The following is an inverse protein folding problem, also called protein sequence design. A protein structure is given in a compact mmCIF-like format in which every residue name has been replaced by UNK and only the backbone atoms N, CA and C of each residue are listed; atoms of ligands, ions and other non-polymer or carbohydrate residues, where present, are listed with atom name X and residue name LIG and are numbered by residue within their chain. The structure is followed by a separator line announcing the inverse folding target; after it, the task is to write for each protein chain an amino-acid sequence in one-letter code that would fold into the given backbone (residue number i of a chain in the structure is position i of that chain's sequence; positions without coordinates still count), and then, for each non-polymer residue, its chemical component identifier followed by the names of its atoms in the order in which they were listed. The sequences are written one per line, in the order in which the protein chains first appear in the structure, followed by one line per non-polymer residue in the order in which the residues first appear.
data_IF_877821746534
#
_entry.id   IF_877821746534
#
_cell.length_a   1.000
_cell.length_b   1.000
_cell.length_c   1.000
_cell.angle_alpha   90.00
_cell.angle_beta   90.00
_cell.angle_gamma   90.00
#
_symmetry.space_group_name_H-M   'P 1'
#
loop_
_entity.id
_entity.type
_entity.pdbx_description
1 polymer ?
#
# COMPACT_ATOMS: atom_id res chain seq x y z
N UNK A 1 -2.71 8.76 -9.60
CA UNK A 1 -1.65 8.31 -8.14
C UNK A 1 -2.17 8.00 -7.35
N UNK A 2 -2.08 6.75 -6.47
CA UNK A 2 -2.49 6.78 -5.29
C UNK A 2 -1.45 6.82 -4.16
N UNK A 3 -1.65 7.76 -3.90
CA UNK A 3 -0.97 8.92 -2.75
C UNK A 3 -1.19 8.08 -1.33
N UNK A 4 -2.29 7.17 -0.81
CA UNK A 4 -2.19 6.50 0.61
C UNK A 4 -1.46 5.40 0.23
N UNK A 5 -0.75 4.69 -0.98
CA UNK A 5 -0.10 3.46 -0.38
C UNK A 5 1.43 4.27 -0.59
N UNK A 6 1.57 5.28 -0.87
CA UNK A 6 2.96 6.72 -0.46
C UNK A 6 3.08 7.01 0.36
N UNK A 7 2.08 7.20 0.80
CA UNK A 7 1.98 7.47 2.41
C UNK A 7 1.93 6.74 3.45
N UNK A 8 1.50 5.28 3.13
CA UNK A 8 1.95 4.63 4.11
C UNK A 8 3.14 3.91 4.08
N UNK A 9 3.89 4.10 3.12
CA UNK A 9 5.41 4.09 2.81
C UNK A 9 6.05 5.34 3.52
N UNK A 10 6.30 5.67 3.20
CA UNK A 10 6.73 7.72 3.92
C UNK A 10 6.41 7.44 5.58
N UNK A 11 5.08 7.32 6.13
CA UNK A 11 4.86 6.87 7.58
C UNK A 11 5.84 5.98 8.41
N UNK A 12 6.15 4.79 7.78
CA UNK A 12 6.96 3.58 8.07
C UNK A 12 8.22 3.76 7.59
N UNK A 13 8.75 4.96 7.10
CA UNK A 13 10.28 5.32 6.56
C UNK A 13 10.81 4.08 5.71
N UNK A 14 9.85 3.95 4.76
CA UNK A 14 10.30 2.64 4.08
C UNK A 14 11.28 3.15 2.28
N UNK A 15 11.37 2.68 2.15
CA UNK A 15 11.81 2.76 0.81
C UNK A 15 10.94 2.16 -0.42
N UNK A 16 10.82 2.26 -2.08
CA UNK A 16 10.38 1.53 -2.67
C UNK A 16 10.78 0.08 -2.55
N UNK A 17 11.94 -0.49 -2.48
CA UNK A 17 12.57 -1.28 -2.64
C UNK A 17 12.54 -2.39 -1.35
N UNK A 18 12.33 -1.63 -0.28
CA UNK A 18 12.06 -2.20 1.18
C UNK A 18 10.66 -2.73 1.25
N UNK A 19 9.78 -1.86 1.01
CA UNK A 19 8.20 -1.78 0.59
C UNK A 19 8.03 -3.16 0.12
N UNK A 20 8.75 -2.97 -0.93
CA UNK A 20 8.47 -4.66 -1.97
C UNK A 20 8.88 -5.89 -1.37
N UNK A 21 9.97 -5.52 -1.23
CA UNK A 21 10.66 -6.66 -0.48
C UNK A 21 9.44 -7.14 0.78
N UNK A 22 9.16 -6.16 1.84
CA UNK A 22 7.55 -6.42 2.82
C UNK A 22 6.92 -7.41 2.03
N UNK A 23 6.18 -6.72 1.11
CA UNK A 23 5.21 -7.31 0.48
C UNK A 23 5.25 -8.20 -0.75
N UNK A 24 6.32 -8.93 -0.55
CA UNK A 24 6.70 -10.28 -1.53
C UNK A 24 6.52 -9.88 -2.80
N UNK A 25 7.23 -8.79 -3.72
CA UNK A 25 6.96 -8.14 -4.36
C UNK A 25 7.94 -7.79 -5.30
N UNK A 26 8.61 -7.48 -6.62
CA UNK A 26 9.20 -7.07 -7.25
C UNK A 26 8.81 -5.15 -6.73
N UNK A 27 10.06 -4.59 -7.00
CA UNK A 27 10.05 -3.13 -6.57
C UNK A 27 9.22 -2.18 -7.52
N UNK A 28 9.70 -2.55 -9.12
CA UNK A 28 8.73 -2.10 -9.99
C UNK A 28 7.05 -2.55 -10.24
N UNK A 29 7.14 -3.37 -9.43
CA UNK A 29 5.42 -3.71 -9.23
C UNK A 29 4.77 -2.90 -8.36
N UNK A 30 5.45 -2.30 -7.40
CA UNK A 30 5.48 -1.52 -5.92
C UNK A 30 5.22 -0.01 -6.64
N UNK A 31 6.26 0.19 -7.72
CA UNK A 31 6.35 1.39 -8.12
C UNK A 31 4.74 1.78 -9.33
N UNK A 32 4.59 0.59 -9.79
CA UNK A 32 3.28 0.75 -10.57
C UNK A 32 1.89 0.54 -10.23
N UNK A 33 1.68 0.30 -9.07
CA UNK A 33 0.50 0.71 -8.14
C UNK A 33 0.18 1.77 -7.31
N UNK A 34 1.86 2.46 -7.02
CA UNK A 34 2.11 3.78 -6.84
C UNK A 34 1.59 4.64 -7.79
N UNK A 35 1.82 4.71 -8.96
CA UNK A 35 1.84 5.55 -10.39
C UNK A 35 0.19 5.65 -10.26
N UNK A 36 -0.23 4.17 -10.37
CA UNK A 36 -1.99 3.87 -10.78
C UNK A 36 -1.70 2.71 -12.25
N UNK A 37 -0.45 2.66 -12.62
CA UNK A 37 -0.30 2.03 -13.57
C UNK A 37 -1.14 0.41 -13.56
N UNK A 38 -1.28 -0.08 -12.86
CA UNK A 38 -1.43 -1.50 -12.14
C UNK A 38 -2.64 -1.32 -10.87
N UNK A 39 -3.23 -2.47 -11.34
CA UNK A 39 -4.43 -2.56 -9.70
C UNK A 39 -4.22 -3.82 -9.16
N UNK A 40 -4.02 -4.13 -8.28
CA UNK A 40 -3.54 -5.62 -7.87
C UNK A 40 -5.12 -6.48 -7.84
N UNK A 41 -4.93 -7.44 -7.86
CA UNK A 41 -6.37 -8.44 -7.72
C UNK A 41 -7.01 -8.14 -6.08
N UNK A 42 -7.56 -8.68 -5.99
CA UNK A 42 -8.72 -8.71 -4.82
C UNK A 42 -8.01 -9.41 -3.83
N UNK A 43 -7.47 -10.59 -4.18
CA UNK A 43 -6.49 -11.66 -3.37
C UNK A 43 -5.13 -11.02 -3.01
N UNK A 44 -4.34 -10.36 -3.80
CA UNK A 44 -3.13 -9.57 -3.67
C UNK A 44 -3.07 -8.38 -2.84
N UNK A 45 -4.45 -7.62 -3.07
CA UNK A 45 -4.70 -6.46 -2.05
C UNK A 45 -4.98 -7.30 -0.48
N UNK A 46 -5.88 -8.18 -0.44
CA UNK A 46 -6.51 -8.61 0.84
C UNK A 46 -4.33 -9.06 1.38
N UNK A 47 -3.61 -9.57 0.79
CA UNK A 47 -2.45 -10.50 1.62
C UNK A 47 -1.46 -8.96 1.61
N UNK A 48 -1.41 -8.19 0.71
CA UNK A 48 -0.97 -6.84 1.21
C UNK A 48 -1.54 -5.91 2.40
N UNK A 49 -2.84 -5.94 1.89
CA UNK A 49 -3.52 -5.01 3.39
C UNK A 49 -3.35 -6.10 4.92
N UNK A 50 -3.05 -7.24 5.02
CA UNK A 50 -2.99 -7.85 5.94
C UNK A 50 -1.03 -7.60 6.37
N UNK A 51 -0.35 -7.61 5.78
CA UNK A 51 1.39 -7.32 5.85
C UNK A 51 1.78 -6.17 6.09
N UNK A 52 0.50 -5.18 5.44
CA UNK A 52 0.82 -3.86 5.61
C UNK A 52 0.59 -3.44 7.53
N UNK A 53 -0.34 -4.09 7.95
CA UNK A 53 -1.17 -3.84 9.10
C UNK A 53 -0.31 -4.66 10.42
N UNK A 54 0.80 -5.29 10.02
CA UNK A 54 1.47 -5.75 10.46
C UNK A 54 2.87 -5.20 11.13
N UNK A 55 3.38 -4.03 10.14
CA UNK A 55 4.42 -3.16 10.47
C UNK A 55 3.38 -1.37 11.08
N UNK A 56 2.62 -1.55 10.13
CA UNK A 56 1.33 0.06 10.70
C UNK A 56 1.03 -0.11 12.53
N UNK A 57 2.08 0.51 13.25
CA UNK A 57 1.21 0.64 14.61
C UNK A 57 0.37 1.90 14.53
N UNK A 58 0.15 2.47 13.25
CA UNK A 58 -0.15 3.91 13.41
C UNK A 58 -1.40 4.46 12.26
N UNK A 59 -1.59 3.58 11.34
CA UNK A 59 -2.67 3.82 10.31
C UNK A 59 -2.77 2.32 9.68
N UNK A 60 -4.09 1.36 10.08
CA UNK A 60 -4.72 0.42 9.22
C UNK A 60 -4.85 0.41 7.90
N UNK A 61 -4.57 -0.22 7.06
CA UNK A 61 -4.95 -0.28 5.57
C UNK A 61 -5.91 -0.99 5.35
N UNK A 62 -7.11 -0.65 4.79
CA UNK A 62 -8.28 -1.19 4.40
C UNK A 62 -7.78 -2.27 2.84
N UNK A 63 -7.90 -3.69 2.47
CA UNK A 63 -7.73 -4.30 0.92
C UNK A 63 -8.77 -3.10 0.31
N UNK A 64 -9.47 -2.39 0.59
CA UNK A 64 -10.48 -1.85 -0.07
C UNK A 64 -9.46 -0.43 -1.20
N UNK A 65 -8.90 0.22 -0.38
CA UNK A 65 -7.74 1.48 -0.63
C UNK A 65 -7.43 1.09 -1.69
N UNK A 66 -7.04 -0.20 -2.70
CA UNK A 66 -6.14 -0.41 -3.56
C UNK A 66 -7.44 -0.24 -4.94
N UNK A 67 -8.38 0.00 -4.31
CA UNK A 67 -9.23 0.34 -5.58
C UNK A 67 -9.72 2.27 -5.45
N UNK A 68 -9.43 2.80 -4.66
CA UNK A 68 -9.91 4.01 -4.11
C UNK A 68 -8.87 5.36 -4.58
N UNK A 69 -8.72 5.93 -5.34
CA UNK A 69 -7.98 7.02 -5.92
C UNK A 69 -7.68 7.73 -4.62
N UNK A 70 -8.36 8.47 -3.65
CA UNK A 70 -8.15 9.09 -2.72
C UNK A 70 -9.10 8.51 -1.28
N UNK A 71 -7.98 8.20 -0.31
CA UNK A 71 -8.14 7.51 0.77
C UNK A 71 -8.67 8.64 1.81
N UNK A 72 -9.84 9.52 1.84
CA UNK A 72 -9.89 10.22 2.83
C UNK A 72 -9.69 9.52 4.42
N UNK A 73 -8.85 10.17 4.87
CA UNK A 73 -8.59 9.83 7.13
C UNK A 73 -9.59 10.57 7.62
N UNK A 74 -10.53 9.60 7.42
CA UNK A 74 -11.99 10.16 8.71
C UNK A 74 -11.48 9.53 9.94
N UNK A 75 -10.62 10.76 10.36
CA UNK A 75 -10.25 9.62 11.87
C UNK A 75 -12.12 10.61 12.20
N UNK A 76 -11.99 9.30 13.17
CA UNK A 76 -13.51 9.58 13.98
C UNK A 76 -12.68 8.74 15.57
#
# INVERSE_FOLDING_TARGET
MRHWLKEWRDINGLTQKKAAEFLDMPETTLASYEQGHRTPSVGRAKKMAVRMNDISKKKRVKWTYFFEDKVHNTSK
#
